data_IF_791541571853
#
_entry.id   IF_791541571853
#
_cell.length_a   1.000
_cell.length_b   1.000
_cell.length_c   1.000
_cell.angle_alpha   90.00
_cell.angle_beta   90.00
_cell.angle_gamma   90.00
#
_symmetry.space_group_name_H-M   'P 1'
#
loop_
_entity.id
_entity.type
_entity.pdbx_description
1 polymer ?
#
# COMPACT_ATOMS: atom_id res chain seq x y z
N UNK A 1 74.76 -6.73 30.43
CA UNK A 1 73.32 -7.55 30.45
C UNK A 1 72.81 -6.22 30.25
N UNK A 2 72.34 -5.85 28.78
CA UNK A 2 70.52 -4.80 29.01
C UNK A 2 69.73 -5.53 29.00
N UNK A 3 68.87 -5.13 29.47
CA UNK A 3 67.16 -5.87 29.44
C UNK A 3 66.22 -5.29 28.29
N UNK A 4 66.19 -5.49 26.98
CA UNK A 4 65.04 -4.94 25.68
C UNK A 4 63.94 -4.54 26.01
N UNK A 5 63.50 -3.32 26.30
CA UNK A 5 61.75 -3.16 26.28
C UNK A 5 61.27 -3.60 24.97
N UNK A 6 60.24 -4.39 25.03
CA UNK A 6 59.32 -4.63 24.20
C UNK A 6 58.43 -3.33 24.28
N UNK A 7 58.22 -2.53 22.99
CA UNK A 7 56.82 -2.21 23.15
C UNK A 7 56.10 -2.60 22.60
N UNK A 8 54.86 -3.13 23.15
CA UNK A 8 53.60 -3.29 22.34
C UNK A 8 52.85 -2.71 21.71
N UNK A 9 52.43 -1.89 21.01
CA UNK A 9 52.01 -1.05 20.37
C UNK A 9 50.57 -2.00 20.30
N UNK A 10 49.40 -1.63 21.21
CA UNK A 10 48.07 -1.96 21.02
C UNK A 10 47.36 -0.95 19.63
N UNK A 11 47.61 -1.47 18.66
CA UNK A 11 46.75 -1.09 17.59
C UNK A 11 45.24 -1.06 17.66
N UNK A 12 44.46 -0.13 18.25
CA UNK A 12 43.39 -0.14 18.41
C UNK A 12 42.20 0.29 17.13
N UNK A 13 42.11 -0.75 16.41
CA UNK A 13 41.11 -0.78 15.53
C UNK A 13 39.53 -0.25 15.85
N UNK A 14 39.15 0.87 15.66
CA UNK A 14 38.22 1.31 16.18
C UNK A 14 36.76 1.10 14.20
N UNK A 15 36.22 -0.11 14.67
CA UNK A 15 35.18 -0.62 13.67
C UNK A 15 34.25 0.74 13.83
N UNK A 16 34.48 1.53 13.13
CA UNK A 16 33.14 2.30 12.07
C UNK A 16 32.11 1.76 12.14
N UNK A 17 31.00 1.73 12.87
CA UNK A 17 29.40 0.29 12.33
C UNK A 17 28.81 1.47 11.59
N UNK A 18 28.86 1.99 10.64
CA UNK A 18 28.09 2.81 9.52
C UNK A 18 26.64 2.00 9.53
N UNK A 19 26.13 2.16 10.10
CA UNK A 19 24.61 2.37 10.54
C UNK A 19 23.95 2.99 8.51
N UNK A 20 24.15 1.94 7.79
CA UNK A 20 23.24 2.62 6.71
C UNK A 20 21.75 2.50 6.74
N UNK A 21 21.72 3.52 6.75
CA UNK A 21 19.71 3.51 7.09
C UNK A 21 19.50 2.99 5.36
N UNK A 22 19.08 1.77 5.51
CA UNK A 22 18.56 1.02 4.43
C UNK A 22 17.27 2.28 3.93
N UNK A 23 16.83 2.73 2.43
CA UNK A 23 15.93 3.26 2.04
C UNK A 23 14.82 2.86 2.66
N UNK A 24 13.38 3.17 3.00
CA UNK A 24 12.19 2.51 3.33
C UNK A 24 11.93 1.72 2.02
N UNK A 25 11.84 0.76 2.02
CA UNK A 25 11.04 -0.14 1.14
C UNK A 25 9.42 0.14 0.90
N UNK A 26 9.33 1.00 -0.59
CA UNK A 26 8.14 0.41 -1.03
C UNK A 26 7.03 -0.89 -0.70
N UNK A 27 5.92 -1.13 -0.58
CA UNK A 27 4.79 -1.94 -0.28
C UNK A 27 5.06 -2.61 -1.78
N UNK A 28 4.73 -3.86 -2.20
CA UNK A 28 4.87 -4.29 -3.20
C UNK A 28 3.22 -4.71 -3.29
N UNK A 29 2.86 -5.15 -4.54
CA UNK A 29 1.58 -5.37 -5.05
C UNK A 29 1.17 -6.58 -4.63
N UNK A 30 2.42 -7.64 -4.23
CA UNK A 30 1.77 -9.02 -4.03
C UNK A 30 1.15 -8.57 -2.44
N UNK A 31 1.96 -8.00 -1.78
CA UNK A 31 0.99 -7.59 -0.38
C UNK A 31 -0.19 -6.41 -0.36
N UNK A 32 -0.58 -6.10 -1.20
CA UNK A 32 -1.50 -5.31 -1.60
C UNK A 32 -2.65 -7.02 -1.92
N UNK A 33 -2.58 -7.58 -3.05
CA UNK A 33 -3.13 -8.74 -3.30
C UNK A 33 -3.61 -9.64 -1.69
N UNK A 34 -2.50 -9.59 -1.00
CA UNK A 34 -3.21 -10.49 0.48
C UNK A 34 -4.26 -9.84 1.04
N UNK A 35 -3.99 -8.88 0.99
CA UNK A 35 -4.78 -8.03 1.93
C UNK A 35 -6.00 -7.84 1.37
N UNK A 36 -6.28 -7.54 -0.20
CA UNK A 36 -7.26 -7.42 -0.99
C UNK A 36 -8.16 -8.48 -1.07
N UNK A 37 -7.54 -10.02 -1.23
CA UNK A 37 -8.43 -11.42 -0.54
C UNK A 37 -8.57 -11.41 0.53
N UNK A 38 -8.12 -11.27 1.77
CA UNK A 38 -8.66 -11.16 2.59
C UNK A 38 -9.86 -10.16 3.02
N UNK A 39 -10.20 -8.84 2.43
CA UNK A 39 -10.93 -7.98 3.25
C UNK A 39 -12.20 -7.40 1.78
N UNK A 40 -11.61 -7.55 0.74
CA UNK A 40 -11.84 -6.84 -0.41
C UNK A 40 -13.08 -8.02 -1.22
N UNK A 41 -12.11 -9.61 -1.47
CA UNK A 41 -12.28 -10.35 -2.20
C UNK A 41 -13.84 -10.75 -2.14
N UNK A 42 -14.55 -10.82 -0.87
CA UNK A 42 -15.93 -10.86 -0.69
C UNK A 42 -17.00 -10.31 -1.58
N UNK A 43 -16.72 -8.84 -1.68
CA UNK A 43 -17.65 -8.44 -2.37
C UNK A 43 -17.17 -8.19 -3.86
N UNK A 44 -15.56 -7.56 -4.16
CA UNK A 44 -15.23 -7.77 -5.05
C UNK A 44 -14.54 -8.62 -5.86
N UNK A 45 -15.03 -9.79 -5.79
CA UNK A 45 -14.78 -11.09 -6.49
C UNK A 45 -12.77 -11.06 -6.29
N UNK A 46 -12.63 -12.47 -6.30
CA UNK A 46 -11.18 -12.85 -6.58
C UNK A 46 -10.32 -12.06 -7.99
N UNK A 47 -10.84 -11.73 -8.69
CA UNK A 47 -10.63 -10.68 -9.72
C UNK A 47 -11.42 -9.89 -9.94
N UNK A 48 -11.35 -8.91 -9.15
CA UNK A 48 -11.90 -7.98 -8.93
C UNK A 48 -12.97 -6.98 -9.53
N UNK A 49 -14.00 -8.28 -10.48
CA UNK A 49 -14.65 -8.01 -11.26
C UNK A 49 -16.31 -7.75 -10.31
N UNK A 50 -16.51 -7.28 -9.58
CA UNK A 50 -17.39 -6.87 -8.60
C UNK A 50 -18.66 -8.14 -8.54
N UNK A 51 -18.33 -9.51 -8.60
CA UNK A 51 -18.74 -10.51 -8.72
C UNK A 51 -18.50 -11.54 -7.35
N UNK A 52 -18.40 -11.22 -5.93
CA UNK A 52 -18.28 -11.48 -5.07
C UNK A 52 -19.14 -12.17 -4.45
N UNK A 53 -18.93 -12.84 -3.45
CA UNK A 53 -20.25 -13.85 -3.07
C UNK A 53 -21.54 -13.04 -2.07
N UNK A 54 -21.07 -12.24 -1.70
CA UNK A 54 -21.81 -10.82 -0.87
C UNK A 54 -22.33 -9.84 -2.24
N UNK A 55 -21.92 -9.93 -3.22
CA UNK A 55 -22.31 -8.75 -4.37
C UNK A 55 -23.72 -9.12 -4.70
N UNK A 56 -24.36 -10.32 -4.78
CA UNK A 56 -25.74 -10.71 -4.71
C UNK A 56 -26.84 -10.44 -4.10
N UNK A 57 -26.16 -9.84 -2.40
CA UNK A 57 -27.18 -9.32 -1.47
C UNK A 57 -26.81 -7.67 -1.74
N UNK A 58 -26.09 -7.20 -2.10
CA UNK A 58 -25.87 -5.47 -2.63
C UNK A 58 -27.15 -5.22 -3.40
N UNK A 59 -27.78 -4.34 -3.28
CA UNK A 59 -28.76 -3.06 -3.77
C UNK A 59 -27.51 -2.96 -4.98
N UNK A 60 -26.93 -2.09 -5.06
CA UNK A 60 -25.89 -2.44 -6.00
C UNK A 60 -24.80 -2.83 -6.12
N UNK A 61 -24.33 -3.72 -7.37
CA UNK A 61 -23.34 -4.63 -7.22
C UNK A 61 -21.46 -3.88 -7.27
N UNK A 62 -20.84 -4.32 -6.49
CA UNK A 62 -19.85 -3.66 -6.75
C UNK A 62 -19.04 -3.32 -8.14
N UNK A 63 -18.19 -2.18 -8.75
CA UNK A 63 -17.41 -2.20 -9.84
C UNK A 63 -16.91 -2.94 -10.22
N UNK A 64 -16.26 -3.28 -11.38
CA UNK A 64 -15.35 -3.80 -11.61
C UNK A 64 -13.86 -3.24 -11.30
N UNK A 65 -13.23 -3.64 -10.74
CA UNK A 65 -12.28 -2.56 -10.42
C UNK A 65 -10.84 -2.73 -11.79
N UNK A 66 -10.87 -3.39 -12.25
CA UNK A 66 -10.06 -4.08 -13.28
C UNK A 66 -10.39 -2.88 -14.24
N UNK A 67 -11.30 -1.84 -14.57
CA UNK A 67 -11.59 -0.79 -15.23
C UNK A 67 -11.56 0.20 -14.90
N UNK A 68 -11.19 0.50 -13.90
CA UNK A 68 -10.81 1.81 -12.89
C UNK A 68 -10.12 3.12 -14.24
N UNK A 69 -9.32 3.14 -14.76
CA UNK A 69 -7.71 3.70 -15.24
C UNK A 69 -9.07 3.59 -16.68
N UNK A 70 -9.78 2.63 -17.39
CA UNK A 70 -10.25 2.96 -18.69
C UNK A 70 -11.49 4.08 -18.01
N UNK A 71 -12.38 3.86 -17.14
CA UNK A 71 -12.74 4.63 -16.81
C UNK A 71 -12.72 6.13 -16.25
N UNK A 72 -11.63 6.47 -16.26
CA UNK A 72 -10.96 7.46 -15.51
C UNK A 72 -10.43 8.18 -16.47
N UNK A 73 -10.37 7.56 -17.93
CA UNK A 73 -9.58 8.38 -19.44
C UNK A 73 -8.20 7.58 -19.65
N UNK A 74 -8.03 6.48 -19.31
CA UNK A 74 -6.79 6.01 -19.30
C UNK A 74 -5.17 6.61 -18.35
N UNK A 75 -6.17 7.31 -17.07
CA UNK A 75 -5.28 7.37 -16.06
C UNK A 75 -5.81 7.07 -14.66
N UNK A 76 -5.03 6.28 -13.71
CA UNK A 76 -5.03 5.88 -12.46
C UNK A 76 -5.60 6.67 -11.47
N UNK A 77 -6.65 7.02 -11.18
CA UNK A 77 -6.89 7.84 -10.28
C UNK A 77 -7.09 7.79 -8.49
N UNK A 78 -5.45 7.49 -8.24
CA UNK A 78 -4.70 7.68 -6.91
C UNK A 78 -5.77 8.03 -5.86
N UNK A 79 -5.87 9.31 -5.52
CA UNK A 79 -6.34 10.00 -4.50
C UNK A 79 -7.43 9.88 -4.19
N UNK A 80 -8.25 9.31 -5.13
CA UNK A 80 -9.87 8.86 -5.54
C UNK A 80 -9.96 7.35 -4.92
N UNK A 81 -9.24 6.85 -5.24
CA UNK A 81 -8.73 4.78 -5.24
C UNK A 81 -8.69 5.18 -3.58
N UNK A 82 -7.86 6.08 -2.82
CA UNK A 82 -7.03 5.73 -1.47
C UNK A 82 -8.56 6.61 -0.65
N UNK A 83 -9.14 7.30 -1.03
CA UNK A 83 -10.30 8.39 -0.30
C UNK A 83 -11.52 7.33 -0.26
N UNK A 84 -11.51 7.14 -1.80
CA UNK A 84 -12.64 5.58 -1.36
C UNK A 84 -12.65 4.13 -0.63
N UNK A 85 -11.19 3.87 -0.65
CA UNK A 85 -11.16 2.59 0.42
C UNK A 85 -10.65 3.25 2.19
N UNK A 86 -10.02 4.29 2.38
CA UNK A 86 -9.97 5.61 3.62
C UNK A 86 -11.55 5.29 4.00
N UNK A 87 -12.32 5.74 3.55
CA UNK A 87 -13.56 5.95 3.86
C UNK A 87 -14.02 7.51 3.89
N UNK A 88 -12.84 8.31 3.70
CA UNK A 88 -12.94 9.89 3.83
C UNK A 88 -13.98 10.67 2.62
N UNK A 89 -14.28 9.66 1.17
CA UNK A 89 -15.44 10.74 0.08
C UNK A 89 -16.48 9.70 0.73
N UNK A 90 -16.85 9.53 1.85
CA UNK A 90 -18.31 8.90 2.17
C UNK A 90 -18.85 9.69 2.20
N UNK A 91 -20.19 10.26 1.47
CA UNK A 91 -21.10 11.22 0.95
C UNK A 91 -22.56 9.79 1.65
N UNK A 92 -23.11 10.06 2.54
CA UNK A 92 -24.06 8.94 3.17
C UNK A 92 -24.87 8.53 2.22
N UNK A 93 -24.55 7.57 1.26
CA UNK A 93 -25.26 6.51 0.03
C UNK A 93 -26.25 5.97 1.26
N UNK A 94 -27.50 5.70 1.06
CA UNK A 94 -28.41 4.67 1.64
C UNK A 94 -28.27 3.56 1.25
N UNK A 95 -27.97 2.75 1.99
CA UNK A 95 -27.71 1.31 1.82
C UNK A 95 -26.70 0.96 2.62
N UNK A 96 -26.22 -0.45 1.81
CA UNK A 96 -24.64 -1.10 2.88
C UNK A 96 -23.41 -0.84 1.80
N UNK A 97 -23.43 0.32 1.55
CA UNK A 97 -21.96 0.37 1.02
C UNK A 97 -20.73 -0.12 1.25
N UNK A 98 -20.00 -0.16 0.80
CA UNK A 98 -18.76 -0.63 0.67
C UNK A 98 -18.13 0.02 2.35
N UNK A 99 -17.69 -0.89 2.75
CA UNK A 99 -17.58 -0.38 4.49
C UNK A 99 -16.23 0.80 4.38
N UNK A 100 -15.76 1.23 5.67
CA UNK A 100 -14.29 1.93 5.83
C UNK A 100 -13.23 1.10 6.20
N UNK A 101 -12.28 1.13 5.23
CA UNK A 101 -11.11 0.36 6.13
C UNK A 101 -10.17 1.48 6.99
N UNK A 102 -10.28 2.42 6.80
CA UNK A 102 -9.26 3.21 7.07
C UNK A 102 -8.87 2.86 8.69
N UNK A 103 -9.40 2.69 9.66
CA UNK A 103 -9.24 2.11 10.71
C UNK A 103 -8.66 0.88 10.50
N UNK A 104 -8.64 0.06 10.12
CA UNK A 104 -8.17 -1.19 9.66
C UNK A 104 -7.35 -1.24 9.17
N UNK A 105 -6.93 -0.60 8.30
CA UNK A 105 -5.08 -0.50 7.43
C UNK A 105 -4.32 0.87 8.37
N UNK A 106 -4.70 1.22 9.30
CA UNK A 106 -4.07 1.98 10.15
C UNK A 106 -2.33 1.34 10.22
N UNK A 107 -1.18 1.73 11.05
CA UNK A 107 0.24 1.23 10.73
C UNK A 107 1.40 2.15 10.49
N UNK A 108 2.34 1.56 10.10
CA UNK A 108 3.01 2.25 9.63
C UNK A 108 2.97 3.38 8.32
N UNK A 109 3.95 4.43 8.38
CA UNK A 109 3.42 4.77 6.94
C UNK A 109 4.77 5.44 5.79
N UNK A 110 4.13 5.05 4.93
CA UNK A 110 5.26 5.56 3.71
C UNK A 110 5.17 6.57 3.00
N UNK A 111 6.29 7.08 2.27
CA UNK A 111 6.09 8.39 1.56
C UNK A 111 5.35 8.15 0.12
N UNK A 112 4.17 8.61 0.01
CA UNK A 112 3.11 8.14 -1.16
C UNK A 112 3.51 9.83 -2.20
N UNK A 113 3.71 9.95 -3.31
CA UNK A 113 3.31 10.31 -4.28
C UNK A 113 1.99 10.49 -4.87
N UNK A 114 0.98 11.50 -4.54
CA UNK A 114 -0.49 10.72 -5.08
C UNK A 114 0.04 11.88 -6.51
N UNK A 115 0.64 12.27 -7.20
CA UNK A 115 0.73 12.80 -8.62
C UNK A 115 1.20 14.38 -8.22
N UNK A 116 1.34 14.76 -7.46
CA UNK A 116 1.38 16.55 -7.34
C UNK A 116 2.97 17.07 -6.81
N UNK A 117 4.02 15.69 -6.65
CA UNK A 117 5.62 15.66 -6.35
C UNK A 117 5.77 15.96 -4.97
N UNK A 118 4.66 15.79 -4.20
CA UNK A 118 4.95 15.76 -2.29
C UNK A 118 4.49 14.20 -2.13
N UNK A 119 5.11 14.46 -1.36
CA UNK A 119 5.40 12.88 -0.84
C UNK A 119 4.51 13.16 0.29
N UNK A 120 3.48 12.32 0.37
CA UNK A 120 2.75 12.40 1.52
C UNK A 120 2.48 10.95 2.70
N UNK A 121 2.90 11.45 3.66
CA UNK A 121 2.60 10.00 4.44
C UNK A 121 1.91 9.61 4.60
N UNK A 122 1.31 8.29 3.92
CA UNK A 122 0.46 7.15 3.88
C UNK A 122 0.67 5.58 4.61
N UNK A 123 -0.33 5.34 5.31
CA UNK A 123 -0.49 3.83 5.64
C UNK A 123 0.20 2.84 4.38
N UNK A 124 0.80 2.02 5.03
CA UNK A 124 1.54 1.26 4.46
C UNK A 124 0.33 0.00 3.69
N UNK A 125 0.01 -0.36 4.73
CA UNK A 125 -1.26 -1.36 3.89
C UNK A 125 -2.04 -0.57 2.81
N UNK A 126 -2.85 0.37 2.81
CA UNK A 126 -3.39 1.47 1.77
C UNK A 126 -2.68 1.30 0.77
N UNK A 127 -1.21 1.60 0.72
CA UNK A 127 -0.37 1.91 -0.78
C UNK A 127 -0.28 0.42 -1.15
N UNK A 128 0.05 -0.60 0.06
CA UNK A 128 -0.09 -2.16 -0.61
C UNK A 128 -1.15 -2.21 -1.60
N UNK A 129 -2.23 -2.29 -1.01
CA UNK A 129 -3.95 -2.07 -1.84
C UNK A 129 -3.99 -1.15 -3.00
N UNK A 130 -3.68 0.06 -2.89
CA UNK A 130 -3.16 0.70 -3.95
C UNK A 130 -2.67 0.25 -5.01
N UNK A 131 -1.25 -0.45 -5.26
CA UNK A 131 -0.43 -0.79 -6.09
C UNK A 131 -0.89 -2.09 -6.43
N UNK A 132 -1.64 -2.92 -5.83
CA UNK A 132 -2.29 -4.26 -6.09
C UNK A 132 -3.38 -3.44 -6.94
N UNK A 133 -4.52 -3.09 -7.33
CA UNK A 133 -5.55 -2.20 -7.88
C UNK A 133 -5.00 -1.40 -9.18
N UNK A 134 -3.96 -0.91 -8.85
CA UNK A 134 -3.30 -0.18 -10.15
C UNK A 134 -2.54 -1.91 -11.22
N UNK A 135 -2.12 -2.54 -10.38
CA UNK A 135 -1.44 -3.52 -11.23
C UNK A 135 -2.50 -4.51 -12.42
N UNK A 136 -3.32 -4.61 -11.75
CA UNK A 136 -4.83 -5.19 -12.16
C UNK A 136 -5.21 -4.24 -12.88
N UNK A 137 -5.10 -3.17 -13.42
CA UNK A 137 -5.88 -1.96 -14.68
C UNK A 137 -6.22 -3.15 -15.93
N UNK A 138 -6.71 -3.23 -16.73
CA UNK A 138 -6.81 -3.69 -17.93
C UNK A 138 -6.45 -2.39 -19.15
N UNK A 139 -5.47 -2.83 -19.94
CA UNK A 139 -4.98 -2.19 -20.75
C UNK A 139 -5.88 -1.98 -22.10
N UNK A 140 -5.85 -0.48 -22.73
CA UNK A 140 -7.26 -0.62 -23.65
C UNK A 140 -6.35 -1.27 -24.70
#
# INVERSE_FOLDING_TARGET
MRPTLISLTFASCAALLVTACAPEEMPAASDGRALFMENCAVCHGTDAKGDGAMARAMETAPPDLTLISVRNGGTFPVVKVLSTIDGYTKTSLSGPGMPEFGALLEGDLVPLDTGDGVLTPTPRKLVALLEYIESIQATR
#
